data_IF_222293486394
#
_entry.id   IF_222293486394
#
_cell.length_a   1.000
_cell.length_b   1.000
_cell.length_c   1.000
_cell.angle_alpha   90.00
_cell.angle_beta   90.00
_cell.angle_gamma   90.00
#
_symmetry.space_group_name_H-M   'P 1'
#
loop_
_entity.id
_entity.type
_entity.pdbx_description
1 polymer ?
#
# COMPACT_ATOMS: atom_id res chain seq x y z
N UNK A 1 -9.08 -21.89 0.41
CA UNK A 1 -8.66 -21.46 0.59
C UNK A 1 -8.07 -20.90 0.37
N UNK A 2 -8.32 -20.79 -0.03
CA UNK A 2 -7.30 -20.34 0.19
C UNK A 2 -6.20 -19.48 -0.33
N UNK A 3 -6.39 -18.84 0.14
CA UNK A 3 -6.17 -17.63 -0.64
C UNK A 3 -5.02 -16.92 0.21
N UNK A 4 -4.34 -18.09 1.25
CA UNK A 4 -3.35 -17.53 1.70
C UNK A 4 -1.97 -17.27 1.30
N UNK A 5 -1.97 -16.96 -0.05
CA UNK A 5 -0.87 -16.64 -0.84
C UNK A 5 -1.23 -15.36 -1.48
N UNK A 6 -2.01 -14.57 -1.12
CA UNK A 6 -2.08 -12.44 -0.98
C UNK A 6 -1.11 -12.47 -1.02
N UNK A 7 0.19 -11.31 -1.97
CA UNK A 7 1.31 -11.22 -1.40
C UNK A 7 0.87 -9.48 -0.95
N UNK A 8 1.90 -9.41 0.18
CA UNK A 8 2.01 -8.62 0.80
C UNK A 8 2.72 -7.21 0.01
N UNK A 9 2.43 -5.93 -0.24
CA UNK A 9 2.99 -5.13 -1.33
C UNK A 9 2.83 -3.68 -0.64
N UNK A 10 3.97 -3.13 -0.17
CA UNK A 10 4.80 -2.21 0.49
C UNK A 10 4.69 -1.24 -0.55
N UNK A 11 3.84 0.23 -0.41
CA UNK A 11 4.04 1.20 -1.48
C UNK A 11 3.97 2.45 -0.49
N UNK A 12 5.33 2.79 -0.93
CA UNK A 12 6.05 3.82 -0.95
C UNK A 12 6.39 5.29 -1.57
N UNK A 13 6.15 6.70 -1.18
CA UNK A 13 5.75 7.44 -2.40
C UNK A 13 4.53 7.70 -3.19
N UNK A 14 3.79 7.50 -2.88
CA UNK A 14 2.14 7.39 -3.49
C UNK A 14 1.52 8.42 -3.45
N UNK A 15 2.10 9.44 -2.46
CA UNK A 15 1.51 10.66 -2.87
C UNK A 15 2.27 11.53 -3.91
N UNK A 16 3.00 10.78 -4.42
CA UNK A 16 3.71 12.18 -5.69
C UNK A 16 2.83 12.06 -7.19
N UNK A 17 3.32 12.60 -8.14
CA UNK A 17 2.40 12.39 -8.94
C UNK A 17 2.50 11.20 -9.94
N UNK A 18 3.72 10.63 -9.60
CA UNK A 18 3.79 9.32 -10.63
C UNK A 18 2.78 8.07 -9.37
N UNK A 19 2.78 8.22 -8.13
CA UNK A 19 2.79 7.45 -7.36
C UNK A 19 1.08 7.80 -7.31
N UNK A 20 0.15 8.75 -7.02
CA UNK A 20 -0.72 8.35 -7.72
C UNK A 20 -1.55 8.35 -8.70
N UNK A 21 -0.98 8.48 -9.84
CA UNK A 21 -1.20 7.61 -11.08
C UNK A 21 -1.23 6.37 -11.06
N UNK A 22 -0.09 5.35 -10.74
CA UNK A 22 0.27 4.32 -10.69
C UNK A 22 -1.02 3.89 -9.61
N UNK A 23 -1.60 4.30 -8.26
CA UNK A 23 -2.77 4.11 -7.86
C UNK A 23 -4.10 3.79 -8.50
N UNK A 24 -4.09 4.91 -9.01
CA UNK A 24 -5.29 5.15 -9.70
C UNK A 24 -5.45 3.64 -11.36
N UNK A 25 -3.87 3.81 -11.78
CA UNK A 25 -4.72 2.60 -12.58
C UNK A 25 -5.00 1.07 -12.20
N UNK A 26 -4.25 0.79 -10.59
CA UNK A 26 -4.09 -0.03 -9.77
C UNK A 26 -5.61 -0.30 -9.07
N UNK A 27 -6.41 0.69 -9.19
CA UNK A 27 -7.39 0.41 -8.88
C UNK A 27 -8.28 0.05 -9.86
N UNK A 28 -8.61 0.80 -10.60
CA UNK A 28 -9.29 0.58 -12.25
C UNK A 28 -9.19 -1.10 -13.23
N UNK A 29 -7.63 -1.30 -12.87
CA UNK A 29 -7.40 -2.60 -13.34
C UNK A 29 -7.73 -3.41 -12.01
N UNK A 30 -8.04 -3.42 -11.10
CA UNK A 30 -8.50 -4.38 -9.53
C UNK A 30 -7.42 -4.84 -9.01
N UNK A 31 -6.09 -4.57 -8.94
CA UNK A 31 -5.20 -5.28 -8.65
C UNK A 31 -5.11 -4.87 -7.37
N UNK A 32 -5.53 -4.13 -6.58
CA UNK A 32 -5.88 -4.47 -5.13
C UNK A 32 -6.58 -5.47 -4.74
N UNK A 33 -7.64 -5.59 -5.26
CA UNK A 33 -7.97 -7.36 -5.06
C UNK A 33 -7.30 -8.72 -5.14
N UNK A 34 -6.02 -8.28 -5.95
CA UNK A 34 -5.03 -9.69 -5.63
C UNK A 34 -3.88 -9.44 -4.67
N UNK A 35 -3.80 -8.15 -3.85
CA UNK A 35 -3.07 -7.62 -3.08
C UNK A 35 -2.86 -7.53 -1.78
N UNK A 36 -2.18 -7.26 -0.97
CA UNK A 36 -2.76 -6.79 0.39
C UNK A 36 -1.37 -5.56 0.12
N UNK A 37 -2.51 -4.61 0.08
CA UNK A 37 -1.26 -3.11 0.17
C UNK A 37 -0.60 -2.87 1.54
N UNK A 38 0.07 -2.59 1.62
CA UNK A 38 0.52 -1.68 3.02
C UNK A 38 1.49 -0.19 2.41
N UNK A 39 0.72 0.84 3.35
CA UNK A 39 1.26 1.94 2.75
C UNK A 39 2.31 2.71 3.78
N UNK A 40 3.52 3.42 3.01
CA UNK A 40 4.22 3.73 4.04
C UNK A 40 4.55 5.20 3.77
N UNK A 41 4.86 5.84 5.10
CA UNK A 41 5.38 7.41 4.72
C UNK A 41 6.76 7.65 5.90
N UNK A 42 7.09 8.35 5.40
CA UNK A 42 8.22 9.30 5.92
C UNK A 42 7.94 10.22 6.98
N UNK A 43 6.98 10.83 7.05
CA UNK A 43 6.34 11.96 7.94
C UNK A 43 5.26 11.50 8.52
N UNK A 44 4.66 10.61 8.01
CA UNK A 44 2.84 10.80 8.38
C UNK A 44 2.91 9.32 9.37
N UNK A 45 3.54 8.53 9.38
CA UNK A 45 3.36 6.99 10.33
C UNK A 45 2.92 7.28 11.29
N UNK A 46 1.88 6.21 11.19
CA UNK A 46 0.40 6.31 12.17
C UNK A 46 -1.13 6.54 11.63
N UNK A 47 0.05 7.58 10.36
CA UNK A 47 -1.67 8.41 9.98
C UNK A 47 -2.67 7.73 9.32
N UNK A 48 -3.82 8.03 8.81
CA UNK A 48 -4.84 7.62 7.99
C UNK A 48 -4.09 6.71 6.44
N UNK A 49 -4.61 5.65 6.50
CA UNK A 49 -4.27 5.24 4.89
C UNK A 49 -5.03 6.05 3.92
N UNK A 50 -4.88 6.44 2.22
CA UNK A 50 -5.22 7.13 1.36
C UNK A 50 -7.00 6.18 0.93
N UNK A 51 -8.03 7.11 0.67
CA UNK A 51 -8.95 6.53 0.28
C UNK A 51 -8.56 7.09 -1.42
N UNK A 52 -8.96 6.06 -1.85
CA UNK A 52 -9.00 5.64 -3.34
C UNK A 52 -10.26 5.84 -3.71
N UNK A 53 -11.24 6.56 -4.72
CA UNK A 53 -12.09 6.90 -4.83
C UNK A 53 -13.11 7.01 -3.34
N UNK A 54 -12.81 7.48 -2.57
CA UNK A 54 -13.49 7.19 -1.12
C UNK A 54 -13.48 6.38 -0.77
N UNK A 55 -12.83 5.05 -0.84
CA UNK A 55 -12.83 3.77 -0.03
C UNK A 55 -11.29 3.43 0.17
N UNK A 56 -11.30 2.51 1.30
CA UNK A 56 -10.13 2.09 1.38
C UNK A 56 -9.68 0.69 0.67
N UNK A 57 -8.10 0.69 0.17
CA UNK A 57 -8.01 -0.27 -0.32
C UNK A 57 -7.13 -1.19 0.55
N UNK A 58 -6.92 -1.10 1.73
CA UNK A 58 -6.17 -1.90 2.50
C UNK A 58 -6.83 -3.12 3.15
N UNK A 59 -6.58 -3.91 3.26
CA UNK A 59 -7.32 -4.79 4.16
C UNK A 59 -6.94 -5.35 5.73
N UNK A 60 -5.78 -5.15 6.19
CA UNK A 60 -5.50 -5.39 7.43
C UNK A 60 -4.95 -4.19 7.95
N UNK A 61 -3.56 -3.69 7.36
CA UNK A 61 -3.20 -2.39 7.65
C UNK A 61 -3.50 -1.41 7.26
N UNK A 62 -4.76 -0.62 8.34
CA UNK A 62 -5.25 0.48 7.85
C UNK A 62 -4.51 2.00 8.36
N UNK A 63 -3.21 1.71 8.89
CA UNK A 63 -2.64 3.38 9.57
C UNK A 63 -1.36 3.09 8.31
N UNK A 64 -0.65 4.09 8.21
CA UNK A 64 0.35 4.17 7.54
C UNK A 64 1.65 3.82 8.49
N UNK A 65 2.59 3.02 7.60
CA UNK A 65 3.83 2.64 8.13
C UNK A 65 4.60 3.47 7.70
N UNK A 66 6.00 3.26 9.11
CA UNK A 66 7.28 3.85 8.81
C UNK A 66 7.87 3.61 7.68
N UNK A 67 8.24 4.37 6.70
CA UNK A 67 8.98 4.02 5.71
C UNK A 67 10.52 3.78 6.44
N UNK A 68 10.76 4.00 7.52
CA UNK A 68 12.57 4.01 7.75
C UNK A 68 12.43 2.98 8.64
N UNK A 69 10.98 2.33 8.77
CA UNK A 69 11.05 0.98 9.75
C UNK A 69 11.38 -0.77 8.94
N UNK A 70 12.46 -0.79 8.53
CA UNK A 70 13.15 -2.24 7.97
C UNK A 70 12.26 -3.29 8.54
N UNK A 71 12.07 -3.54 9.62
CA UNK A 71 11.19 -4.69 9.96
C UNK A 71 9.58 -4.98 9.13
N UNK A 72 9.26 -3.71 9.34
CA UNK A 72 8.00 -3.55 8.98
C UNK A 72 8.07 -3.70 6.99
N UNK A 73 9.68 -3.10 6.57
CA UNK A 73 9.89 -2.69 5.40
C UNK A 73 10.04 -4.32 4.71
N UNK A 74 10.40 -5.32 5.65
CA UNK A 74 10.86 -6.94 5.18
C UNK A 74 10.06 -7.94 4.95
N UNK A 75 8.74 -7.37 6.06
CA UNK A 75 7.55 -7.90 5.71
C UNK A 75 6.50 -7.97 4.33
N UNK A 76 6.85 -7.04 3.48
CA UNK A 76 6.73 -7.04 2.59
C UNK A 76 7.00 -8.19 1.50
N UNK A 77 6.66 -8.51 0.77
CA UNK A 77 6.48 -9.65 -0.68
C UNK A 77 7.68 -8.40 -1.83
N UNK A 78 6.81 -7.67 -2.18
CA UNK A 78 7.06 -6.57 -2.83
C UNK A 78 6.61 -5.27 -2.64
N UNK A 79 7.70 -4.33 -2.88
CA UNK A 79 7.86 -3.42 -2.93
C UNK A 79 7.89 -2.40 -4.33
N UNK A 80 6.86 -1.35 -3.91
CA UNK A 80 7.08 -0.48 -5.09
C UNK A 80 7.33 0.60 -4.96
N UNK A 81 8.09 1.96 -5.53
CA UNK A 81 8.71 2.64 -5.28
C UNK A 81 8.35 3.59 -6.30
N UNK A 82 7.81 5.00 -5.88
CA UNK A 82 7.74 6.19 -6.83
C UNK A 82 8.15 7.30 -6.98
#
# INVERSE_FOLDING_TARGET
MANTNTPLVGLVGWRGMVGSVLMERMLAEKDFDLIEPVFFSTSQAGGEVPLLNGKKVTKNENTLQDANDINALSRCDIMMLS
#
